data_IF_933796955208
#
_entry.id   IF_933796955208
#
_cell.length_a   1.000
_cell.length_b   1.000
_cell.length_c   1.000
_cell.angle_alpha   90.00
_cell.angle_beta   90.00
_cell.angle_gamma   90.00
#
_symmetry.space_group_name_H-M   'P 1'
#
loop_
_entity.id
_entity.type
_entity.pdbx_description
1 polymer ?
#
# COMPACT_ATOMS: atom_id res chain seq x y z
N UNK A 1 33.67 14.60 30.65
CA UNK A 1 31.74 15.75 30.55
C UNK A 1 31.33 14.56 29.11
N UNK A 2 30.38 13.45 29.44
CA UNK A 2 29.70 12.74 28.26
C UNK A 2 28.51 13.57 27.86
N UNK A 3 28.41 14.31 27.26
CA UNK A 3 27.37 15.33 26.19
C UNK A 3 26.59 13.72 26.13
N UNK A 4 25.95 13.45 26.92
CA UNK A 4 24.27 12.82 26.95
C UNK A 4 22.97 14.07 26.55
N UNK A 5 23.37 14.18 24.86
CA UNK A 5 22.12 14.47 24.03
C UNK A 5 20.87 13.89 24.86
N UNK A 6 20.12 14.63 26.08
CA UNK A 6 18.62 13.76 26.17
C UNK A 6 17.76 14.70 25.24
N UNK A 7 17.91 13.21 23.94
CA UNK A 7 16.81 13.82 23.16
C UNK A 7 15.16 13.69 23.24
N UNK A 8 15.06 14.68 24.23
CA UNK A 8 13.20 14.72 24.76
C UNK A 8 12.28 14.85 23.99
N UNK A 9 11.07 13.75 22.95
CA UNK A 9 10.74 13.73 21.97
C UNK A 9 9.48 12.86 23.01
N UNK A 10 9.00 13.18 24.55
CA UNK A 10 8.20 12.65 25.07
C UNK A 10 7.02 12.86 24.95
N UNK A 11 6.48 14.01 24.37
CA UNK A 11 4.91 14.41 23.93
C UNK A 11 4.33 14.73 22.79
N UNK A 12 3.84 14.13 21.96
CA UNK A 12 3.25 14.61 20.69
C UNK A 12 1.97 13.48 20.67
N UNK A 13 0.96 12.88 21.22
CA UNK A 13 -0.50 12.28 20.93
C UNK A 13 -0.70 12.71 19.48
N UNK A 14 -0.58 12.14 18.32
CA UNK A 14 -1.22 12.39 16.65
C UNK A 14 -0.12 13.96 16.15
N UNK A 15 0.32 13.26 15.13
CA UNK A 15 0.73 14.34 14.09
C UNK A 15 -0.33 16.03 14.15
N UNK A 16 -0.28 16.82 14.74
CA UNK A 16 -1.76 17.98 14.58
C UNK A 16 -2.01 18.28 13.39
N UNK A 17 -3.11 18.36 13.04
CA UNK A 17 -3.30 18.81 11.83
C UNK A 17 -2.86 20.14 11.20
N UNK A 18 -2.40 20.81 11.64
CA UNK A 18 -1.09 22.15 11.39
C UNK A 18 -0.07 22.18 11.99
N UNK A 19 0.54 20.69 11.65
CA UNK A 19 2.10 20.79 12.00
C UNK A 19 2.81 21.03 11.01
N UNK A 20 2.20 21.60 9.85
CA UNK A 20 2.99 22.30 8.94
C UNK A 20 3.42 23.51 9.22
N UNK A 21 2.73 24.58 10.05
CA UNK A 21 2.99 25.47 10.40
C UNK A 21 3.37 25.44 11.88
N UNK A 22 3.92 24.64 12.20
CA UNK A 22 4.74 24.24 13.58
C UNK A 22 6.26 23.93 13.31
N UNK A 23 6.61 23.78 12.09
CA UNK A 23 7.66 23.83 12.09
C UNK A 23 8.75 24.47 11.86
N UNK A 24 10.38 24.32 11.78
CA UNK A 24 11.06 25.51 11.91
C UNK A 24 11.22 25.41 10.23
N UNK A 25 11.10 24.83 9.36
CA UNK A 25 11.02 24.85 7.80
C UNK A 25 9.92 25.59 7.19
N UNK A 26 8.81 25.79 8.02
CA UNK A 26 7.57 26.54 7.52
C UNK A 26 7.26 27.28 6.47
N UNK A 27 8.29 28.18 6.62
CA UNK A 27 9.12 29.28 5.57
C UNK A 27 9.12 28.78 3.92
N UNK A 28 9.52 27.61 3.89
CA UNK A 28 10.16 26.68 2.67
C UNK A 28 9.62 25.51 2.30
N UNK A 29 8.39 24.95 2.98
CA UNK A 29 7.24 24.00 3.00
C UNK A 29 6.54 24.06 1.33
N UNK A 30 6.80 25.34 0.96
CA UNK A 30 5.49 26.25 -0.22
C UNK A 30 6.71 26.26 -1.31
N UNK A 31 8.20 26.03 -1.38
CA UNK A 31 8.97 26.36 -2.50
C UNK A 31 9.33 24.90 -2.95
N UNK A 32 9.73 25.32 -4.15
CA UNK A 32 10.46 23.64 -4.24
C UNK A 32 11.43 23.16 -3.63
N UNK A 33 11.28 21.73 -4.16
CA UNK A 33 11.47 20.68 -3.39
C UNK A 33 12.83 20.48 -3.47
N UNK A 34 13.72 20.96 -4.44
CA UNK A 34 15.13 21.39 -4.80
C UNK A 34 15.59 22.27 -3.24
N UNK A 35 14.77 23.64 -3.31
CA UNK A 35 15.09 24.56 -2.07
C UNK A 35 14.77 24.10 -1.26
N UNK A 36 13.61 23.44 -0.87
CA UNK A 36 13.74 22.48 0.54
C UNK A 36 14.41 21.72 1.03
N UNK A 37 15.11 20.73 0.19
CA UNK A 37 16.22 20.04 0.59
C UNK A 37 17.76 20.60 0.77
N UNK A 38 17.47 21.84 -0.09
CA UNK A 38 18.82 22.19 0.57
C UNK A 38 18.77 23.57 1.64
N UNK A 39 17.74 23.95 2.25
CA UNK A 39 17.48 24.07 3.79
C UNK A 39 17.36 23.11 4.55
N UNK A 40 17.20 22.51 4.18
CA UNK A 40 17.48 21.30 5.51
C UNK A 40 18.54 20.82 5.63
N UNK A 41 19.56 20.20 4.15
CA UNK A 41 20.82 20.29 4.56
C UNK A 41 22.04 20.99 4.75
N UNK A 42 21.58 22.46 4.67
CA UNK A 42 22.53 23.67 5.67
C UNK A 42 21.80 24.13 6.94
N UNK A 43 20.66 23.28 7.32
CA UNK A 43 20.31 23.28 8.31
C UNK A 43 21.08 22.60 9.66
N UNK A 44 21.66 23.90 10.75
CA UNK A 44 22.51 23.47 12.03
C UNK A 44 21.77 22.54 12.88
N UNK A 45 20.38 21.84 12.60
CA UNK A 45 19.66 21.02 13.06
C UNK A 45 20.12 20.11 12.96
N UNK A 46 20.51 19.17 13.76
CA UNK A 46 21.01 17.69 14.18
C UNK A 46 19.89 16.59 14.01
N UNK A 47 19.01 16.75 14.57
CA UNK A 47 18.13 15.81 14.68
C UNK A 47 16.75 16.80 14.59
N UNK A 48 16.20 16.51 13.37
CA UNK A 48 14.71 17.19 13.09
C UNK A 48 13.45 16.61 14.57
N UNK A 49 12.50 17.29 14.55
CA UNK A 49 11.41 16.57 15.70
C UNK A 49 10.37 15.83 14.53
N UNK A 50 9.30 14.97 15.24
CA UNK A 50 8.55 14.37 14.20
C UNK A 50 7.73 15.43 13.37
N UNK A 51 7.42 16.62 13.66
CA UNK A 51 6.98 17.48 13.12
C UNK A 51 7.17 17.97 11.79
N UNK A 52 8.54 18.28 12.05
CA UNK A 52 9.45 19.05 10.94
C UNK A 52 9.88 17.32 10.48
N UNK A 53 9.86 16.73 10.31
CA UNK A 53 10.63 15.30 9.73
C UNK A 53 8.96 15.04 8.77
N UNK A 54 7.37 15.17 9.66
CA UNK A 54 6.71 14.66 8.54
C UNK A 54 6.09 15.78 7.63
N UNK A 55 6.37 17.46 8.13
CA UNK A 55 6.22 18.34 7.09
C UNK A 55 7.20 18.23 5.94
N UNK A 56 8.58 17.80 6.22
CA UNK A 56 9.51 17.92 5.18
C UNK A 56 9.07 17.09 3.97
N UNK A 57 8.72 15.58 4.63
CA UNK A 57 8.38 14.37 4.11
C UNK A 57 6.75 14.79 3.33
N UNK A 58 5.49 15.57 3.55
CA UNK A 58 5.03 16.16 3.14
C UNK A 58 4.67 16.51 1.75
N UNK A 59 5.71 18.30 2.29
CA UNK A 59 6.17 18.55 1.24
C UNK A 59 7.07 18.00 -0.25
N UNK A 60 7.53 16.88 0.24
CA UNK A 60 8.44 16.36 -0.92
C UNK A 60 7.57 15.07 -1.52
N UNK A 61 6.28 14.99 -1.07
CA UNK A 61 4.93 13.87 -1.38
C UNK A 61 4.02 14.59 -2.21
N UNK A 62 3.82 15.63 -1.59
CA UNK A 62 2.72 16.50 -2.21
C UNK A 62 2.64 16.93 -3.75
N UNK A 63 1.81 16.85 -4.55
CA UNK A 63 1.91 17.88 -5.80
C UNK A 63 3.09 17.30 -6.50
N UNK A 64 4.08 15.67 -6.42
CA UNK A 64 4.85 15.46 -6.99
C UNK A 64 4.52 13.97 -7.49
N UNK A 65 4.29 13.80 -9.23
CA UNK A 65 4.15 12.43 -9.75
C UNK A 65 4.82 11.09 -9.55
N UNK A 66 4.83 9.92 -9.91
CA UNK A 66 6.22 8.96 -9.94
C UNK A 66 7.47 9.90 -10.97
N UNK A 67 7.32 10.44 -11.81
CA UNK A 67 8.67 10.99 -12.44
C UNK A 67 9.12 11.75 -11.39
N UNK A 68 8.50 12.69 -10.78
CA UNK A 68 8.92 13.97 -9.98
C UNK A 68 9.40 13.31 -8.79
N UNK A 69 9.41 12.22 -8.04
CA UNK A 69 9.65 11.30 -6.95
C UNK A 69 11.37 10.92 -7.59
N UNK A 70 11.20 10.60 -9.11
CA UNK A 70 12.40 9.85 -9.42
C UNK A 70 13.29 10.74 -9.92
N UNK A 71 13.05 11.78 -9.97
CA UNK A 71 13.94 13.05 -10.07
C UNK A 71 14.46 13.74 -9.23
N UNK A 72 13.20 13.87 -8.07
CA UNK A 72 13.48 14.66 -6.98
C UNK A 72 15.33 13.29 -6.06
N UNK A 73 14.65 11.98 -5.80
CA UNK A 73 16.14 11.03 -5.66
C UNK A 73 17.13 11.37 -6.35
N UNK A 74 17.15 11.77 -7.55
CA UNK A 74 18.31 12.10 -8.50
C UNK A 74 18.99 13.41 -7.86
N UNK A 75 18.50 14.42 -7.39
CA UNK A 75 19.35 15.46 -6.47
C UNK A 75 20.15 15.01 -5.59
N UNK A 76 21.45 15.95 -5.64
CA UNK A 76 22.32 15.43 -5.04
C UNK A 76 22.09 15.70 -3.38
N UNK A 77 21.29 16.86 -2.70
CA UNK A 77 20.87 16.60 -1.67
C UNK A 77 19.73 15.83 -1.17
N UNK A 78 19.16 15.19 -1.64
CA UNK A 78 17.74 14.46 -1.18
C UNK A 78 18.75 12.93 -0.60
N UNK A 79 19.85 12.71 -0.63
CA UNK A 79 20.36 11.28 -0.18
C UNK A 79 20.53 11.82 1.25
N UNK A 80 22.06 13.12 1.20
CA UNK A 80 21.84 13.56 2.80
C UNK A 80 20.42 13.96 3.82
N UNK A 81 19.46 14.60 2.78
CA UNK A 81 18.42 14.44 3.68
C UNK A 81 17.40 13.83 4.16
N UNK A 82 17.70 12.78 3.15
CA UNK A 82 16.47 11.28 3.31
C UNK A 82 17.08 10.59 4.45
N UNK A 83 18.93 10.48 4.59
CA UNK A 83 19.58 9.84 5.98
C UNK A 83 19.31 10.52 7.24
N UNK A 84 19.31 12.45 6.91
CA UNK A 84 19.45 13.43 8.12
C UNK A 84 17.87 12.52 8.77
N UNK A 85 16.86 12.69 7.70
CA UNK A 85 15.12 12.26 8.52
C UNK A 85 15.12 10.97 8.99
N UNK A 86 15.46 9.86 8.79
CA UNK A 86 15.96 8.63 8.92
C UNK A 86 16.74 8.60 10.48
N UNK A 87 17.84 8.98 10.51
CA UNK A 87 18.70 9.02 11.66
C UNK A 87 17.86 9.93 12.61
N UNK A 88 16.85 11.15 12.48
CA UNK A 88 15.62 11.77 13.22
C UNK A 88 14.75 10.45 14.23
N UNK A 89 13.81 10.36 12.81
CA UNK A 89 13.09 8.64 13.18
C UNK A 89 13.45 7.61 14.28
N UNK A 90 14.77 7.35 14.10
CA UNK A 90 15.35 6.24 15.12
C UNK A 90 15.32 6.97 16.55
N UNK A 91 15.27 8.17 17.02
CA UNK A 91 14.62 8.71 17.81
C UNK A 91 13.46 8.89 18.50
N UNK A 92 12.81 8.34 17.37
CA UNK A 92 11.02 8.74 17.92
C UNK A 92 10.45 7.73 18.32
N UNK A 93 9.23 7.90 19.08
CA UNK A 93 8.51 6.98 19.65
C UNK A 93 8.03 6.13 18.99
N UNK A 94 8.09 4.46 19.19
CA UNK A 94 7.59 3.46 18.40
C UNK A 94 6.24 3.80 17.38
N UNK A 95 4.88 4.51 18.04
CA UNK A 95 4.23 4.89 17.22
C UNK A 95 3.52 5.42 16.42
N UNK A 96 4.71 6.03 16.09
CA UNK A 96 5.26 7.03 14.73
C UNK A 96 6.23 5.99 13.32
N UNK A 97 6.03 5.12 13.83
CA UNK A 97 7.21 4.37 12.90
C UNK A 97 6.28 4.33 11.66
N UNK A 98 5.23 3.55 12.06
CA UNK A 98 4.60 3.60 10.76
C UNK A 98 4.06 4.81 9.55
N UNK A 99 3.85 5.90 9.86
CA UNK A 99 3.87 6.88 9.68
C UNK A 99 4.87 7.28 8.50
N UNK A 100 6.09 7.36 9.43
CA UNK A 100 7.10 8.12 8.55
C UNK A 100 7.63 6.81 7.47
N UNK A 101 7.68 5.39 8.07
CA UNK A 101 8.01 4.14 6.99
C UNK A 101 6.76 4.25 5.33
N UNK A 102 5.45 4.62 5.77
CA UNK A 102 4.51 4.97 4.45
C UNK A 102 4.89 5.45 4.00
N UNK A 103 5.40 7.35 4.59
CA UNK A 103 5.95 8.28 3.32
C UNK A 103 7.45 7.98 2.60
N UNK A 104 7.95 7.14 3.22
CA UNK A 104 9.05 6.83 2.40
C UNK A 104 8.88 5.76 1.69
N UNK A 105 7.71 4.70 1.58
CA UNK A 105 6.90 3.94 0.67
C UNK A 105 6.61 4.93 -0.65
N UNK A 106 5.88 5.86 -0.33
CA UNK A 106 5.34 6.83 -1.15
C UNK A 106 6.45 7.79 -1.78
N UNK A 107 7.94 7.79 -1.29
CA UNK A 107 8.82 7.96 -1.96
C UNK A 107 9.24 7.01 -2.76
N UNK A 108 8.92 5.71 -3.10
CA UNK A 108 10.33 4.77 -2.98
C UNK A 108 11.16 4.54 -2.53
N UNK A 109 11.69 5.09 -1.71
CA UNK A 109 13.15 5.13 -1.23
C UNK A 109 13.43 4.03 -0.25
N UNK A 110 13.87 2.78 -1.32
CA UNK A 110 14.46 1.36 -0.70
C UNK A 110 15.20 1.69 0.38
N UNK A 111 15.82 2.22 0.08
CA UNK A 111 17.25 2.35 1.82
C UNK A 111 16.63 2.92 3.14
N UNK A 112 16.06 4.01 3.06
CA UNK A 112 14.94 4.20 4.12
C UNK A 112 13.45 3.21 4.61
N UNK A 113 13.60 2.82 3.79
CA UNK A 113 12.14 1.89 3.59
C UNK A 113 13.06 0.75 4.58
N UNK A 114 13.98 -0.08 4.02
CA UNK A 114 15.22 -0.74 4.49
C UNK A 114 15.46 -0.69 6.26
N UNK A 115 15.80 0.39 6.49
CA UNK A 115 16.73 1.09 8.03
C UNK A 115 15.05 1.14 8.82
N UNK A 116 14.24 1.92 8.58
CA UNK A 116 13.28 2.13 9.31
C UNK A 116 11.88 0.66 9.52
N UNK A 117 12.36 -0.25 8.53
CA UNK A 117 11.64 -1.91 8.33
C UNK A 117 12.24 -2.34 9.60
N UNK A 118 13.98 -2.31 9.87
CA UNK A 118 14.27 -2.98 10.73
C UNK A 118 14.16 -2.64 12.16
N UNK A 119 13.93 -1.02 12.29
CA UNK A 119 13.97 -0.70 13.60
C UNK A 119 12.23 -0.38 13.76
N UNK A 120 11.19 -0.77 12.85
CA UNK A 120 9.86 -1.00 12.78
C UNK A 120 9.50 -2.49 13.75
N UNK A 121 10.70 -3.46 13.16
CA UNK A 121 10.44 -5.05 13.81
C UNK A 121 11.41 -4.75 15.47
N UNK A 122 12.19 -4.25 15.44
CA UNK A 122 13.26 -4.45 16.68
C UNK A 122 12.56 -3.60 18.00
N UNK A 123 11.63 -2.81 17.46
CA UNK A 123 10.68 -1.77 18.28
C UNK A 123 9.39 -2.31 18.88
N UNK A 124 8.97 -3.85 18.18
CA UNK A 124 7.70 -4.15 18.10
C UNK A 124 6.61 -3.15 17.43
N UNK A 125 6.90 -2.37 16.71
CA UNK A 125 5.90 -1.08 16.42
C UNK A 125 4.54 -1.24 16.31
N UNK A 126 4.39 -2.50 15.90
CA UNK A 126 3.39 -3.43 14.94
C UNK A 126 2.12 -3.44 16.22
N UNK A 127 2.18 -3.98 17.26
CA UNK A 127 1.61 -4.25 18.42
C UNK A 127 0.82 -2.58 18.90
N UNK A 128 1.84 -1.40 18.78
CA UNK A 128 0.83 -0.35 19.07
C UNK A 128 -0.02 0.42 18.00
N UNK A 129 -0.09 -0.45 16.48
CA UNK A 129 -0.78 0.32 15.75
C UNK A 129 -2.57 0.03 15.41
N UNK A 130 -2.82 0.85 14.68
CA UNK A 130 -4.73 0.70 14.56
C UNK A 130 -4.85 -0.35 13.48
N UNK A 131 -5.78 -0.82 13.19
CA UNK A 131 -6.29 -1.20 11.61
C UNK A 131 -5.90 -0.79 10.73
N UNK A 132 -6.43 0.41 10.69
CA UNK A 132 -6.43 1.44 9.02
C UNK A 132 -4.68 1.37 9.15
N UNK A 133 -3.85 1.65 10.11
CA UNK A 133 -2.21 1.48 9.78
C UNK A 133 -1.52 0.49 9.20
N UNK A 134 -2.39 -0.48 9.87
CA UNK A 134 -1.80 -2.09 9.86
C UNK A 134 -2.29 -2.55 8.19
N UNK A 135 -3.42 -2.04 7.69
CA UNK A 135 -3.88 -2.59 6.25
C UNK A 135 -3.16 -1.54 5.62
N UNK A 136 -2.96 0.14 5.74
CA UNK A 136 -2.27 0.85 4.50
C UNK A 136 -0.76 -0.18 4.32
N UNK A 137 -0.34 -0.12 5.69
CA UNK A 137 1.23 -1.05 5.87
C UNK A 137 1.57 -1.90 4.94
N UNK A 138 0.28 -3.08 5.07
CA UNK A 138 0.47 -4.48 4.10
C UNK A 138 0.34 -3.76 2.78
N UNK A 139 -0.80 -2.84 2.23
CA UNK A 139 -0.98 -2.08 1.07
C UNK A 139 0.55 -1.76 0.42
N UNK A 140 1.17 -0.32 1.62
CA UNK A 140 2.54 -0.53 0.54
C UNK A 140 3.43 -1.60 0.48
N UNK A 141 3.44 -2.60 1.34
CA UNK A 141 4.43 -3.65 1.29
C UNK A 141 4.50 -4.54 0.07
N UNK A 142 2.68 -4.89 -0.42
CA UNK A 142 2.38 -5.21 -1.61
C UNK A 142 2.90 -4.94 -2.81
N UNK A 143 2.99 -3.51 -2.77
CA UNK A 143 3.70 -2.55 -4.18
C UNK A 143 5.07 -2.67 -3.84
N UNK A 144 6.06 -3.61 -2.93
CA UNK A 144 7.52 -3.58 -2.52
C UNK A 144 7.94 -4.99 -2.07
N UNK A 145 7.27 -5.81 -2.48
CA UNK A 145 7.83 -6.88 -2.59
C UNK A 145 9.15 -7.43 -2.91
N UNK A 146 10.42 -7.62 -2.46
CA UNK A 146 11.77 -7.97 -3.04
C UNK A 146 11.87 -9.09 -4.41
N UNK A 147 12.24 -8.63 -5.06
CA UNK A 147 12.78 -9.40 -6.59
C UNK A 147 12.70 -11.09 -6.32
N UNK A 148 13.64 -11.25 -5.03
CA UNK A 148 14.04 -12.52 -4.43
C UNK A 148 12.47 -13.36 -4.30
N UNK A 149 11.98 -12.80 -3.73
CA UNK A 149 9.96 -13.34 -3.43
C UNK A 149 9.36 -13.58 -4.28
N UNK A 150 9.59 -12.35 -5.60
CA UNK A 150 8.76 -12.40 -6.57
C UNK A 150 8.71 -13.64 -7.66
N UNK A 151 9.75 -13.96 -7.66
CA UNK A 151 10.61 -15.13 -8.30
C UNK A 151 10.35 -16.13 -8.14
N UNK A 152 10.16 -16.59 -6.82
CA UNK A 152 10.03 -18.05 -6.27
C UNK A 152 8.55 -18.42 -6.78
N UNK A 153 8.20 -19.29 -7.52
CA UNK A 153 6.69 -19.76 -8.09
C UNK A 153 6.03 -20.43 -6.57
N UNK A 154 6.47 -20.50 -5.75
CA UNK A 154 5.65 -21.33 -4.54
C UNK A 154 6.27 -20.57 -3.12
N UNK A 155 5.90 -19.45 -2.38
CA UNK A 155 6.09 -19.23 -1.27
C UNK A 155 4.83 -18.57 0.18
N UNK A 156 4.80 -19.84 0.49
CA UNK A 156 4.32 -19.36 2.15
C UNK A 156 5.36 -18.53 2.60
N UNK A 157 5.38 -17.44 2.95
CA UNK A 157 6.80 -16.22 4.24
C UNK A 157 7.67 -16.93 4.65
N UNK A 158 6.89 -18.06 5.85
CA UNK A 158 7.95 -18.72 6.65
C UNK A 158 8.35 -19.84 5.97
N UNK A 159 8.30 -20.15 4.71
CA UNK A 159 9.00 -20.90 4.31
C UNK A 159 10.45 -20.51 3.76
N UNK A 160 10.41 -18.80 3.65
CA UNK A 160 11.80 -18.21 3.17
C UNK A 160 12.61 -17.97 4.58
N UNK A 161 11.79 -18.22 5.60
CA UNK A 161 12.90 -18.02 7.17
C UNK A 161 13.69 -19.02 7.70
N UNK A 162 13.40 -20.59 6.69
CA UNK A 162 13.40 -21.25 7.04
C UNK A 162 15.26 -21.79 6.44
N UNK A 163 16.40 -21.93 6.98
CA UNK A 163 17.43 -22.19 7.47
C UNK A 163 18.35 -23.13 6.11
N UNK A 164 17.23 -23.77 5.03
CA UNK A 164 17.70 -24.14 4.47
C UNK A 164 17.53 -24.34 3.02
N UNK A 165 17.08 -23.27 2.31
CA UNK A 165 17.49 -22.24 1.39
C UNK A 165 18.51 -21.30 1.01
N UNK A 166 19.22 -21.34 -0.05
CA UNK A 166 20.16 -20.58 0.09
C UNK A 166 20.48 -19.17 1.09
N UNK A 167 20.81 -19.00 1.98
CA UNK A 167 20.89 -17.91 3.21
C UNK A 167 20.34 -16.93 2.47
N UNK A 168 18.58 -16.68 2.66
CA UNK A 168 18.05 -15.69 2.33
C UNK A 168 18.46 -14.10 2.42
N UNK A 169 18.66 -13.34 2.21
CA UNK A 169 19.23 -11.76 2.28
C UNK A 169 18.67 -11.17 3.43
N UNK A 170 19.59 -10.59 4.39
CA UNK A 170 18.62 -9.58 5.17
C UNK A 170 17.54 -9.58 5.15
N UNK A 171 17.57 -8.77 4.05
CA UNK A 171 16.58 -7.64 3.96
C UNK A 171 15.24 -8.66 3.20
N UNK A 172 15.44 -9.85 2.89
CA UNK A 172 14.03 -10.54 2.19
C UNK A 172 13.38 -11.44 4.01
N UNK A 173 14.31 -11.12 4.93
CA UNK A 173 14.29 -12.19 6.39
C UNK A 173 13.42 -10.63 6.99
N UNK A 174 13.80 -9.48 7.19
CA UNK A 174 13.11 -8.34 7.60
C UNK A 174 11.56 -8.27 6.91
N UNK A 175 11.64 -8.55 5.53
CA UNK A 175 9.93 -8.16 4.70
C UNK A 175 9.17 -9.55 4.99
N UNK A 176 9.63 -10.48 5.93
CA UNK A 176 8.95 -11.61 5.55
C UNK A 176 8.79 -11.42 7.22
N UNK A 177 9.24 -11.40 7.92
CA UNK A 177 8.93 -10.78 9.56
C UNK A 177 8.19 -9.96 9.70
N UNK A 178 7.97 -8.41 9.20
CA UNK A 178 6.96 -7.56 8.99
C UNK A 178 5.93 -8.24 8.31
N UNK A 179 5.60 -8.83 7.44
CA UNK A 179 4.72 -9.22 6.84
C UNK A 179 3.94 -10.75 7.84
N UNK A 180 4.86 -10.91 8.18
CA UNK A 180 3.82 -12.27 9.50
C UNK A 180 3.66 -11.72 10.68
N UNK A 181 4.29 -10.46 11.03
CA UNK A 181 3.85 -9.17 12.14
C UNK A 181 2.73 -8.79 11.98
N UNK A 182 2.35 -8.21 10.43
CA UNK A 182 1.15 -7.21 10.11
C UNK A 182 0.44 -8.15 10.05
N UNK A 183 0.34 -9.63 9.73
CA UNK A 183 -0.78 -10.50 9.64
C UNK A 183 -1.30 -10.58 10.67
N UNK A 184 -0.44 -11.45 11.29
CA UNK A 184 -0.68 -11.40 12.88
C UNK A 184 -1.88 -10.46 13.72
N UNK A 185 -1.43 -8.99 13.30
CA UNK A 185 -2.19 -8.04 14.19
C UNK A 185 -3.07 -7.78 13.69
N UNK A 186 -3.16 -8.04 12.16
CA UNK A 186 -4.39 -7.58 11.14
C UNK A 186 -5.48 -8.99 12.10
N UNK A 187 -5.24 -9.91 12.09
CA UNK A 187 -6.09 -10.90 12.27
C UNK A 187 -7.02 -10.82 13.44
N UNK A 188 -6.33 -10.42 14.58
CA UNK A 188 -6.62 -9.70 16.21
C UNK A 188 -8.34 -8.69 16.31
N UNK A 189 -7.73 -7.37 15.08
CA UNK A 189 -8.60 -6.53 14.58
C UNK A 189 -9.51 -6.11 13.63
N UNK A 190 -9.12 -7.50 12.48
CA UNK A 190 -9.97 -7.32 11.58
C UNK A 190 -11.76 -7.60 11.47
N UNK A 191 -12.15 -7.77 12.87
CA UNK A 191 -13.34 -7.82 13.13
C UNK A 191 -13.98 -6.73 13.06
N UNK A 192 -13.50 -5.53 13.17
CA UNK A 192 -13.71 -3.95 13.58
C UNK A 192 -13.44 -3.33 11.99
N UNK A 193 -12.86 -4.18 10.93
CA UNK A 193 -13.15 -3.25 9.64
C UNK A 193 -14.85 -3.34 9.46
N UNK A 194 -14.93 -1.98 8.99
CA UNK A 194 -15.69 -1.32 8.06
C UNK A 194 -15.72 -0.46 7.19
N UNK A 195 -14.62 -0.15 7.28
CA UNK A 195 -14.61 0.99 5.95
C UNK A 195 -13.95 0.51 4.64
N UNK A 196 -14.87 0.51 3.45
CA UNK A 196 -14.66 -0.03 1.70
C UNK A 196 -13.62 0.11 1.87
N UNK A 197 -12.67 1.32 1.55
CA UNK A 197 -11.40 1.81 1.05
C UNK A 197 -10.37 0.40 1.76
N UNK A 198 -10.44 0.62 2.96
CA UNK A 198 -9.69 -0.55 3.73
C UNK A 198 -9.83 -1.51 3.91
N UNK A 199 -11.16 -2.32 3.27
CA UNK A 199 -11.33 -3.79 2.65
C UNK A 199 -10.96 -4.05 1.31
N UNK A 200 -10.96 -2.96 0.29
CA UNK A 200 -9.98 -3.14 -0.68
C UNK A 200 -8.88 -3.04 -0.51
N UNK A 201 -8.39 -2.40 -0.13
CA UNK A 201 -6.78 -2.11 0.39
C UNK A 201 -6.18 -4.00 0.98
N UNK A 202 -7.10 -4.13 2.12
CA UNK A 202 -6.62 -5.47 2.47
C UNK A 202 -6.31 -6.76 1.60
N UNK A 203 -7.95 -6.78 0.52
CA UNK A 203 -8.07 -8.11 -0.10
C UNK A 203 -7.39 -7.89 -1.47
N UNK A 204 -6.72 -6.64 -1.85
CA UNK A 204 -5.98 -6.66 -2.68
C UNK A 204 -4.23 -6.73 -2.60
N UNK A 205 -3.79 -6.72 -1.10
CA UNK A 205 -2.79 -6.76 -0.58
C UNK A 205 -2.60 -7.56 -0.31
N UNK A 206 -3.46 -9.06 -0.19
CA UNK A 206 -3.63 -10.38 0.54
C UNK A 206 -3.63 -11.06 -0.63
N UNK A 207 -4.32 -10.86 -1.93
CA UNK A 207 -3.90 -11.36 -3.42
C UNK A 207 -2.46 -11.35 -3.83
N UNK A 208 -1.70 -10.31 -3.44
CA UNK A 208 -0.64 -10.32 -3.88
C UNK A 208 0.41 -10.43 -3.06
N UNK A 209 0.57 -10.39 -1.80
CA UNK A 209 1.49 -11.04 -1.05
C UNK A 209 1.81 -12.41 -1.08
N UNK A 210 3.09 -12.76 -0.65
CA UNK A 210 3.39 -13.80 0.20
C UNK A 210 1.86 -14.74 0.96
N UNK A 211 1.48 -15.67 0.76
CA UNK A 211 0.83 -16.58 1.67
C UNK A 211 1.51 -16.44 3.32
N UNK A 212 0.68 -16.15 4.55
CA UNK A 212 1.52 -16.84 5.81
C UNK A 212 0.50 -17.73 6.54
N UNK A 213 0.98 -18.17 8.04
CA UNK A 213 0.01 -18.68 8.39
C UNK A 213 -1.23 -18.45 9.06
N UNK A 214 -1.66 -16.76 8.76
CA UNK A 214 -2.49 -15.74 9.31
C UNK A 214 -3.23 -15.74 8.02
N UNK A 215 -2.92 -15.93 6.59
CA UNK A 215 -3.61 -15.52 5.63
C UNK A 215 -4.97 -16.33 5.30
N UNK A 216 -4.98 -17.56 5.59
CA UNK A 216 -6.69 -18.38 5.60
C UNK A 216 -7.38 -17.68 6.64
N UNK A 217 -6.95 -17.58 7.97
CA UNK A 217 -8.14 -17.09 9.20
C UNK A 217 -8.59 -15.55 8.75
N UNK A 218 -7.53 -14.75 8.05
CA UNK A 218 -7.89 -13.26 7.58
C UNK A 218 -9.26 -13.05 6.82
N UNK A 219 -8.38 -14.02 5.58
CA UNK A 219 -9.80 -14.49 4.73
C UNK A 219 -11.17 -14.59 4.93
N UNK A 220 -11.28 -15.88 5.89
CA UNK A 220 -12.14 -15.70 6.51
C UNK A 220 -13.24 -15.46 7.31
N UNK A 221 -12.24 -13.89 8.00
CA UNK A 221 -12.85 -13.43 8.64
C UNK A 221 -13.23 -12.33 7.73
N UNK A 222 -12.88 -11.95 6.70
CA UNK A 222 -13.24 -10.84 6.53
C UNK A 222 -14.44 -11.50 5.20
N UNK A 223 -14.21 -12.88 4.65
CA UNK A 223 -15.48 -13.30 3.85
C UNK A 223 -17.13 -12.40 4.03
N UNK A 224 -17.56 -12.69 4.97
CA UNK A 224 -18.88 -11.96 5.27
C UNK A 224 -18.58 -10.25 5.00
N UNK A 225 -18.13 -9.98 5.74
CA UNK A 225 -17.51 -8.67 5.26
C UNK A 225 -17.85 -7.89 3.96
N UNK A 226 -16.86 -8.77 3.03
CA UNK A 226 -16.77 -8.53 1.48
C UNK A 226 -18.05 -8.93 0.74
N UNK A 227 -19.02 -9.71 1.38
CA UNK A 227 -20.02 -10.01 0.77
C UNK A 227 -21.37 -8.80 0.92
N UNK A 228 -21.61 -8.62 2.09
CA UNK A 228 -21.71 -7.20 3.12
C UNK A 228 -21.75 -6.02 1.70
N UNK A 229 -20.59 -5.88 1.79
CA UNK A 229 -20.21 -4.95 1.03
C UNK A 229 -19.91 -4.50 -0.12
N UNK A 230 -19.76 -5.78 -1.08
CA UNK A 230 -20.50 -5.77 -2.57
C UNK A 230 -21.92 -5.18 -2.52
N UNK A 231 -22.97 -5.80 -2.06
CA UNK A 231 -24.19 -5.90 -2.04
C UNK A 231 -24.51 -4.48 -1.89
N UNK A 232 -23.60 -3.55 -1.17
CA UNK A 232 -23.84 -2.37 -1.03
C UNK A 232 -23.50 -1.71 -2.36
N UNK A 233 -23.22 -1.78 -2.95
CA UNK A 233 -22.78 -1.08 -4.50
C UNK A 233 -22.72 -0.34 -4.69
N UNK A 234 -21.08 0.72 -3.20
CA UNK A 234 -20.94 1.66 -3.14
C UNK A 234 -19.70 1.65 -4.06
N UNK A 235 -19.09 1.01 -4.48
CA UNK A 235 -17.87 0.65 -5.25
C UNK A 235 -17.44 2.11 -6.51
N UNK A 236 -16.35 2.28 -6.57
CA UNK A 236 -15.76 2.37 -7.91
C UNK A 236 -15.35 1.21 -9.16
N UNK A 237 -15.87 2.09 -10.45
CA UNK A 237 -15.65 1.01 -11.24
C UNK A 237 -14.26 0.27 -10.81
N UNK A 238 -13.13 1.13 -11.08
CA UNK A 238 -11.73 0.51 -11.24
C UNK A 238 -11.74 -0.45 -9.28
N UNK A 239 -11.79 0.04 -8.14
CA UNK A 239 -11.82 -0.59 -6.98
C UNK A 239 -12.67 -1.70 -6.81
N UNK A 240 -13.95 -1.84 -7.80
CA UNK A 240 -14.68 -2.97 -8.15
C UNK A 240 -13.97 -3.98 -8.62
N UNK A 241 -13.04 -3.44 -9.52
CA UNK A 241 -12.97 -4.95 -11.08
C UNK A 241 -11.41 -5.31 -9.96
N UNK A 242 -10.87 -4.64 -9.55
CA UNK A 242 -9.43 -4.98 -8.69
C UNK A 242 -10.02 -6.01 -7.60
N UNK A 243 -11.03 -5.63 -6.35
CA UNK A 243 -11.74 -6.46 -5.78
C UNK A 243 -12.24 -8.06 -6.12
N UNK A 244 -12.89 -7.94 -7.36
CA UNK A 244 -13.60 -9.16 -7.81
C UNK A 244 -12.04 -10.24 -8.37
N UNK A 245 -11.02 -9.77 -9.54
CA UNK A 245 -10.09 -9.94 -9.37
C UNK A 245 -9.29 -10.84 -8.38
N UNK A 246 -8.68 -9.60 -7.70
CA UNK A 246 -8.14 -10.31 -6.21
C UNK A 246 -9.25 -11.63 -5.10
N UNK A 247 -10.27 -11.58 -5.59
CA UNK A 247 -11.41 -12.88 -4.70
C UNK A 247 -10.90 -13.75 -5.65
N UNK A 248 -11.07 -13.52 -6.73
CA UNK A 248 -10.67 -14.68 -7.64
C UNK A 248 -9.76 -15.75 -7.57
N UNK A 249 -8.72 -14.53 -7.71
CA UNK A 249 -6.96 -15.29 -7.23
C UNK A 249 -7.14 -16.13 -5.81
N UNK A 250 -7.59 -15.36 -5.07
CA UNK A 250 -7.46 -15.73 -3.17
C UNK A 250 -8.66 -17.01 -3.34
N UNK A 251 -9.57 -17.67 -3.99
CA UNK A 251 -10.00 -18.60 -4.53
C UNK A 251 -11.31 -18.54 -3.17
N UNK A 252 -11.97 -17.08 -2.89
CA UNK A 252 -12.95 -16.97 -1.77
C UNK A 252 -14.31 -16.59 -2.60
N UNK A 253 -14.66 -17.21 -4.15
CA UNK A 253 -15.84 -16.95 -4.88
C UNK A 253 -16.31 -18.15 -4.04
N UNK A 254 -17.63 -18.64 -3.55
CA UNK A 254 -18.47 -19.56 -4.18
C UNK A 254 -19.86 -19.06 -4.55
N UNK A 255 -20.92 -20.00 -4.88
CA UNK A 255 -21.92 -19.74 -5.36
C UNK A 255 -22.75 -18.42 -5.51
N UNK A 256 -22.52 -18.21 -4.24
CA UNK A 256 -23.35 -17.31 -3.25
C UNK A 256 -22.41 -15.67 -3.75
N UNK A 257 -21.18 -16.34 -3.36
CA UNK A 257 -20.30 -14.83 -3.62
C UNK A 257 -20.28 -14.16 -5.04
N UNK A 258 -20.03 -15.49 -5.97
CA UNK A 258 -20.52 -15.21 -7.50
C UNK A 258 -22.19 -14.97 -7.82
N UNK A 259 -22.80 -14.83 -6.82
CA UNK A 259 -24.46 -14.34 -7.63
C UNK A 259 -24.53 -12.70 -7.05
N UNK A 260 -23.66 -12.76 -5.96
CA UNK A 260 -23.10 -11.05 -5.12
C UNK A 260 -22.49 -10.43 -6.44
N UNK A 261 -21.31 -10.91 -6.34
CA UNK A 261 -20.63 -10.06 -7.88
C UNK A 261 -21.38 -9.90 -9.15
N UNK A 262 -22.35 -10.88 -9.48
CA UNK A 262 -22.68 -10.54 -10.61
C UNK A 262 -23.92 -9.39 -10.43
N UNK A 263 -24.28 -9.42 -9.63
CA UNK A 263 -25.58 -8.30 -9.11
C UNK A 263 -25.19 -6.90 -8.95
N UNK A 264 -23.61 -7.08 -8.42
CA UNK A 264 -22.88 -5.54 -8.59
C UNK A 264 -22.12 -5.29 -9.85
N UNK A 265 -22.22 -5.94 -10.67
CA UNK A 265 -21.67 -5.71 -11.74
C UNK A 265 -22.74 -5.33 -12.63
N UNK A 266 -23.98 -6.07 -12.74
CA UNK A 266 -25.01 -5.40 -13.40
C UNK A 266 -25.07 -4.27 -12.96
N UNK A 267 -25.16 -3.30 -11.54
CA UNK A 267 -25.40 -1.94 -11.55
C UNK A 267 -24.04 -1.54 -11.91
N UNK A 268 -22.94 -1.71 -11.55
CA UNK A 268 -21.81 -0.82 -11.90
C UNK A 268 -21.50 -1.00 -13.45
N UNK A 269 -22.04 -1.68 -14.20
CA UNK A 269 -21.55 -2.07 -15.70
C UNK A 269 -20.78 -0.94 -16.61
N UNK A 270 -21.72 0.52 -15.84
CA UNK A 270 -20.93 1.81 -17.08
C UNK A 270 -20.01 2.49 -16.50
N UNK A 271 -19.57 1.95 -15.59
CA UNK A 271 -18.46 2.65 -14.89
C UNK A 271 -17.29 2.25 -15.26
N UNK A 272 -17.00 1.11 -16.52
CA UNK A 272 -15.92 0.01 -16.54
C UNK A 272 -15.84 0.53 -17.76
N UNK A 273 -14.47 0.96 -18.22
CA UNK A 273 -13.87 0.97 -19.64
C UNK A 273 -13.64 -0.09 -20.46
N UNK A 274 -13.11 -0.23 -21.68
CA UNK A 274 -12.97 -1.61 -22.65
C UNK A 274 -11.69 -2.10 -21.97
N UNK A 275 -10.82 -2.15 -21.12
CA UNK A 275 -9.52 -2.91 -20.25
C UNK A 275 -9.98 -3.35 -19.74
N UNK A 276 -11.04 -2.67 -18.24
CA UNK A 276 -11.18 -3.58 -17.18
C UNK A 276 -12.51 -4.32 -17.37
N UNK A 277 -13.46 -4.32 -18.61
CA UNK A 277 -14.13 -5.19 -19.17
C UNK A 277 -13.44 -6.26 -19.53
N UNK A 278 -12.72 -6.08 -19.94
CA UNK A 278 -12.13 -7.60 -20.84
C UNK A 278 -11.35 -8.09 -19.68
N UNK A 279 -10.61 -7.56 -18.79
CA UNK A 279 -9.81 -8.50 -17.53
C UNK A 279 -11.06 -8.92 -16.78
N UNK A 280 -12.11 -8.32 -16.83
CA UNK A 280 -13.26 -8.81 -15.75
C UNK A 280 -13.55 -10.52 -16.33
N UNK A 281 -13.94 -10.22 -17.85
CA UNK A 281 -14.42 -11.49 -18.65
C UNK A 281 -13.38 -12.38 -18.45
N UNK A 282 -11.83 -12.41 -18.72
CA UNK A 282 -11.01 -13.49 -18.49
C UNK A 282 -10.88 -13.72 -16.91
N UNK A 283 -11.04 -13.05 -15.46
CA UNK A 283 -11.49 -13.47 -14.26
C UNK A 283 -12.70 -14.46 -14.20
N UNK A 284 -13.68 -14.37 -14.82
CA UNK A 284 -14.84 -14.87 -14.84
C UNK A 284 -15.11 -15.85 -15.60
N UNK A 285 -14.58 -16.32 -16.79
CA UNK A 285 -14.37 -17.76 -17.66
C UNK A 285 -13.90 -18.78 -16.80
N UNK A 286 -13.18 -18.14 -15.87
CA UNK A 286 -13.14 -19.93 -15.22
C UNK A 286 -14.45 -20.24 -14.34
N UNK A 287 -15.65 -19.65 -14.13
CA UNK A 287 -17.06 -19.71 -13.88
C UNK A 287 -17.67 -20.44 -15.64
N UNK A 288 -18.54 -21.23 -14.99
CA UNK A 288 -19.30 -21.65 -16.30
C UNK A 288 -20.56 -21.15 -16.07
N UNK A 289 -20.51 -19.52 -16.61
CA UNK A 289 -21.58 -18.53 -16.51
C UNK A 289 -21.21 -17.59 -17.88
N UNK A 290 -21.16 -18.30 -19.44
CA UNK A 290 -21.02 -17.70 -20.46
C UNK A 290 -22.36 -17.32 -21.01
N UNK A 291 -23.33 -17.89 -20.89
CA UNK A 291 -24.88 -18.09 -20.44
C UNK A 291 -25.57 -16.77 -19.46
N UNK A 292 -24.67 -16.07 -18.67
CA UNK A 292 -25.49 -15.49 -17.71
C UNK A 292 -25.41 -14.01 -18.42
N UNK A 293 -26.63 -12.96 -18.31
CA UNK A 293 -26.88 -11.59 -18.85
C UNK A 293 -26.25 -10.81 -18.81
N UNK A 294 -25.79 -10.96 -17.54
CA UNK A 294 -24.38 -9.80 -17.03
C UNK A 294 -23.44 -9.97 -17.67
N UNK A 295 -22.49 -11.41 -17.66
CA UNK A 295 -21.72 -11.81 -18.48
C UNK A 295 -21.69 -11.39 -20.10
N UNK A 296 -22.83 -11.66 -20.60
CA UNK A 296 -23.04 -10.91 -22.05
C UNK A 296 -23.35 -10.08 -22.42
N UNK A 297 -24.01 -9.45 -21.68
CA UNK A 297 -23.74 -7.70 -21.41
C UNK A 297 -22.59 -6.92 -21.46
N UNK A 298 -21.60 -7.63 -20.56
CA UNK A 298 -20.16 -7.22 -20.68
C UNK A 298 -19.69 -7.37 -22.02
N UNK A 299 -19.85 -8.66 -22.37
CA UNK A 299 -19.20 -9.22 -23.66
C UNK A 299 -19.61 -8.54 -24.98
N UNK A 300 -20.72 -7.66 -25.28
CA UNK A 300 -21.55 -7.34 -25.96
C UNK A 300 -20.95 -5.82 -25.98
N UNK A 301 -20.92 -5.11 -25.22
CA UNK A 301 -20.25 -3.69 -24.84
C UNK A 301 -18.47 -3.70 -24.89
N UNK A 302 -18.34 -4.74 -24.91
CA UNK A 302 -16.52 -4.53 -25.48
C UNK A 302 -16.53 -4.99 -26.77
N UNK A 303 -17.18 -5.73 -27.65
CA UNK A 303 -17.67 -6.27 -29.11
C UNK A 303 -17.82 -4.66 -29.61
N UNK A 304 -18.69 -3.99 -29.42
CA UNK A 304 -18.97 -2.68 -29.78
C UNK A 304 -18.01 -1.82 -29.39
N UNK A 305 -16.77 -1.79 -28.35
CA UNK A 305 -16.14 -0.45 -28.18
C UNK A 305 -14.48 -0.94 -29.23
N UNK A 306 -14.68 -1.99 -29.32
CA UNK A 306 -13.48 -2.67 -30.02
C UNK A 306 -14.39 -1.98 -31.47
N UNK A 307 -14.87 -2.62 -32.11
CA UNK A 307 -15.73 -2.30 -33.64
C UNK A 307 -15.51 -1.00 -33.73
N UNK A 308 -16.10 0.58 -32.65
CA UNK A 308 -15.63 1.44 -32.88
C UNK A 308 -14.15 2.18 -32.60
N UNK A 309 -13.46 1.50 -31.98
CA UNK A 309 -11.93 1.41 -32.15
C UNK A 309 -11.16 1.50 -33.70
N UNK A 310 -11.86 0.25 -34.40
CA UNK A 310 -11.58 0.00 -34.97
C UNK A 310 -11.74 0.69 -36.25
N UNK A 311 -12.59 0.85 -36.47
CA UNK A 311 -13.16 2.01 -37.44
C UNK A 311 -12.83 3.16 -37.56
N UNK A 312 -12.15 3.44 -35.93
CA UNK A 312 -11.49 5.57 -35.87
C UNK A 312 -10.24 5.27 -36.64
N UNK A 313 -9.30 4.01 -36.28
CA UNK A 313 -8.36 3.54 -36.79
C UNK A 313 -8.09 3.73 -38.24
N UNK A 314 -9.13 3.11 -39.51
CA UNK A 314 -9.72 3.48 -40.86
C UNK A 314 -9.92 4.63 -41.15
N UNK A 315 -10.60 5.44 -40.32
CA UNK A 315 -10.18 6.94 -40.74
C UNK A 315 -9.21 7.74 -40.58
N UNK A 316 -7.87 7.68 -40.07
CA UNK A 316 -6.78 8.18 -39.56
C UNK A 316 -6.05 7.97 -40.52
N UNK A 317 -6.19 7.16 -41.69
CA UNK A 317 -5.50 7.61 -43.11
C UNK A 317 -6.03 8.25 -44.01
#
# INVERSE_FOLDING_TARGET
MKNESRVIFSKICRLPSNYANKSIFKNHLGESPQTLLRQVAESKVTSLSPIDTAAILKSLIEGTNYKGISELRKYPLYRPVAKKLVDSIECYRQELLSYFVLQFYKLHDIQAIKALSRLFLQREAWKSQNLSQLVEFLYYLAHHIPKEIRASETVNAEQLLLPEKEEPTEDVNVYCEILLQLQGEVLRKVKDLRDTTLLYKLITSLSNLPKTKYTSEILASIKDIVKVELEKNNWSGKHLKRVIVALIDLKLVDSYMLTSILRTLEYNQDSFDSCDIKDLLEALDIFDIQACNTYISLRDKLEIANHIRGKMKSLEI
#
